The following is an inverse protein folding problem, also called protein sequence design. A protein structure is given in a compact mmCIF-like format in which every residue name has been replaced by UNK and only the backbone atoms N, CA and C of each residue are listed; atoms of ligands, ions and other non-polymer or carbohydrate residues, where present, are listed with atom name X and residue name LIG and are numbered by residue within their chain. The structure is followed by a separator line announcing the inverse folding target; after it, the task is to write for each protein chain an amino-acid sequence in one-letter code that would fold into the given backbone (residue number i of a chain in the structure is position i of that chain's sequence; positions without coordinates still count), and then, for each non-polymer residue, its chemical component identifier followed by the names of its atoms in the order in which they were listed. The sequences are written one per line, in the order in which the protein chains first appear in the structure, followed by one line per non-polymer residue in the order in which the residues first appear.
data_IF_694369918271
#
_entry.id   IF_694369918271
#
_cell.length_a   1.000
_cell.length_b   1.000
_cell.length_c   1.000
_cell.angle_alpha   90.00
_cell.angle_beta   90.00
_cell.angle_gamma   90.00
#
_symmetry.space_group_name_H-M   'P 1'
#
loop_
_entity.id
_entity.type
_entity.pdbx_description
1 polymer ?
#
# COMPACT_ATOMS: atom_id res chain seq x y z
N UNK A 1 13.48 -60.50 13.94
CA UNK A 1 11.96 -60.12 13.15
C UNK A 1 11.62 -58.51 13.55
N UNK A 2 12.02 -57.55 12.83
CA UNK A 2 11.72 -56.10 13.02
C UNK A 2 10.86 -56.10 12.16
N UNK A 3 9.52 -55.72 13.28
CA UNK A 3 8.26 -54.91 12.71
C UNK A 3 8.24 -54.35 11.87
N UNK A 4 7.56 -54.43 10.41
CA UNK A 4 7.22 -53.54 9.75
C UNK A 4 6.74 -52.90 9.82
N UNK A 5 6.61 -51.73 10.92
CA UNK A 5 5.66 -50.46 10.97
C UNK A 5 5.32 -50.17 9.05
N UNK A 6 4.44 -50.61 9.45
CA UNK A 6 3.13 -49.92 8.38
C UNK A 6 3.22 -48.15 8.49
N UNK A 7 3.67 -47.58 7.50
CA UNK A 7 3.61 -46.06 7.57
C UNK A 7 2.41 -46.09 7.59
N UNK A 8 1.49 -45.80 8.18
CA UNK A 8 0.26 -45.55 8.11
C UNK A 8 -0.03 -43.79 7.65
N UNK A 9 -0.07 -43.94 6.40
CA UNK A 9 0.16 -42.62 5.50
C UNK A 9 -1.34 -41.73 5.83
N UNK A 10 -0.76 -40.70 6.42
CA UNK A 10 -2.02 -39.46 6.84
C UNK A 10 -3.12 -39.42 5.85
N UNK A 11 -4.46 -39.44 6.24
CA UNK A 11 -5.39 -39.35 5.65
C UNK A 11 -5.46 -38.02 4.69
N UNK A 12 -6.21 -37.97 3.62
CA UNK A 12 -6.65 -36.83 2.76
C UNK A 12 -6.68 -35.57 3.73
N UNK A 13 -7.75 -35.61 4.23
CA UNK A 13 -7.99 -34.18 5.47
C UNK A 13 -6.80 -33.42 6.13
N UNK A 14 -6.33 -34.65 6.69
CA UNK A 14 -5.00 -34.15 7.52
C UNK A 14 -3.84 -33.72 6.37
N UNK A 15 -3.61 -34.44 5.08
CA UNK A 15 -2.72 -33.86 4.29
C UNK A 15 -3.11 -32.11 4.09
N UNK A 16 -4.41 -32.10 3.61
CA UNK A 16 -4.65 -30.65 2.95
C UNK A 16 -4.59 -29.46 4.31
N UNK A 17 -4.86 -30.03 5.56
CA UNK A 17 -4.74 -29.27 6.49
C UNK A 17 -3.21 -28.59 6.50
N UNK A 18 -2.23 -29.89 6.31
CA UNK A 18 -0.77 -29.41 6.30
C UNK A 18 -0.66 -28.82 5.24
N UNK A 19 -1.29 -28.47 4.27
CA UNK A 19 -0.36 -27.83 3.44
C UNK A 19 -1.69 -26.41 3.36
N UNK A 20 -2.66 -26.09 3.84
CA UNK A 20 -3.03 -24.93 4.59
C UNK A 20 -2.12 -24.32 5.78
N UNK A 21 -1.27 -24.97 6.21
CA UNK A 21 0.08 -24.34 7.10
C UNK A 21 0.74 -23.28 6.74
N UNK A 22 1.15 -23.60 5.06
CA UNK A 22 1.92 -22.75 4.23
C UNK A 22 1.46 -21.72 3.52
N UNK A 23 -0.05 -21.78 4.47
CA UNK A 23 -0.30 -20.20 3.45
C UNK A 23 -0.67 -19.30 4.76
N UNK A 24 0.10 -19.39 5.54
CA UNK A 24 0.12 -18.64 7.01
C UNK A 24 -0.41 -19.00 8.24
N UNK A 25 -1.32 -20.18 8.19
CA UNK A 25 -2.52 -20.40 8.83
C UNK A 25 -1.26 -21.10 10.28
N UNK A 26 -0.09 -21.64 10.14
CA UNK A 26 1.00 -22.08 11.09
C UNK A 26 0.75 -21.59 12.30
N UNK A 27 0.84 -20.03 12.40
CA UNK A 27 0.80 -19.22 14.10
C UNK A 27 0.08 -20.19 14.79
N UNK A 28 -1.83 -19.78 13.88
CA UNK A 28 -2.44 -20.13 14.77
C UNK A 28 -2.86 -21.74 14.89
N UNK A 29 -2.33 -22.60 14.38
CA UNK A 29 -2.28 -24.04 14.14
C UNK A 29 -1.47 -24.56 15.44
N UNK A 30 -0.17 -23.63 16.31
CA UNK A 30 0.74 -23.47 17.01
C UNK A 30 -0.05 -23.58 17.87
N UNK A 31 -0.56 -22.16 18.52
CA UNK A 31 -1.57 -21.60 19.38
C UNK A 31 -2.89 -22.71 19.85
N UNK A 32 -3.06 -23.23 18.87
CA UNK A 32 -4.36 -24.34 19.31
C UNK A 32 -3.89 -26.18 19.54
N UNK A 33 -2.62 -25.94 19.59
CA UNK A 33 -1.84 -27.23 19.57
C UNK A 33 -2.48 -28.28 18.85
N UNK A 34 -2.17 -27.86 17.52
CA UNK A 34 -2.79 -29.17 16.38
C UNK A 34 -1.74 -29.51 16.11
N UNK A 35 0.05 -29.37 16.55
CA UNK A 35 0.95 -30.20 16.42
C UNK A 35 1.37 -30.93 16.93
N UNK A 36 0.67 -31.21 18.43
CA UNK A 36 1.22 -32.15 19.16
C UNK A 36 0.02 -33.58 18.74
N UNK A 37 -0.79 -33.46 17.45
CA UNK A 37 -1.65 -34.60 17.04
C UNK A 37 -0.73 -36.04 16.44
N UNK A 38 0.37 -35.86 15.66
CA UNK A 38 0.78 -36.55 15.03
C UNK A 38 2.50 -35.81 14.74
N UNK A 39 3.43 -36.70 14.37
CA UNK A 39 4.98 -36.04 13.97
C UNK A 39 5.13 -35.56 12.53
N UNK A 40 4.31 -36.16 11.78
CA UNK A 40 3.48 -35.03 10.53
C UNK A 40 3.24 -33.96 10.30
N UNK A 41 2.03 -33.47 11.66
CA UNK A 41 1.78 -32.37 11.40
C UNK A 41 2.57 -31.29 12.54
N UNK A 42 3.93 -32.13 13.16
CA UNK A 42 4.18 -31.37 14.28
C UNK A 42 5.95 -30.68 12.96
N UNK A 43 6.18 -31.63 12.41
CA UNK A 43 6.72 -31.22 11.03
C UNK A 43 6.42 -30.15 9.99
N UNK A 44 5.24 -30.39 10.01
CA UNK A 44 4.78 -29.29 8.96
C UNK A 44 4.66 -27.89 9.20
N UNK A 45 4.01 -28.11 10.68
CA UNK A 45 3.68 -26.71 11.51
C UNK A 45 5.18 -26.05 11.76
N UNK A 46 6.14 -26.90 12.06
CA UNK A 46 8.04 -26.01 12.09
C UNK A 46 8.38 -25.70 10.30
N UNK A 47 7.82 -26.59 9.72
CA UNK A 47 8.53 -25.78 8.60
C UNK A 47 7.71 -25.07 7.84
N UNK A 48 6.57 -25.13 8.32
CA UNK A 48 5.44 -23.84 7.67
C UNK A 48 5.77 -22.37 8.25
N UNK A 49 6.32 -22.73 9.99
CA UNK A 49 6.82 -21.34 10.71
C UNK A 49 7.97 -20.46 10.24
N UNK A 50 8.99 -21.83 9.37
CA UNK A 50 10.33 -21.59 9.07
C UNK A 50 10.19 -20.80 7.95
N UNK A 51 9.28 -21.85 7.09
CA UNK A 51 8.86 -20.77 5.78
C UNK A 51 8.40 -19.78 6.20
N UNK A 52 7.32 -19.22 6.82
CA UNK A 52 6.99 -17.78 6.80
C UNK A 52 8.07 -16.66 7.60
N UNK A 53 8.78 -17.26 8.25
CA UNK A 53 9.94 -16.57 9.23
C UNK A 53 10.59 -16.07 7.67
N UNK A 54 11.47 -16.97 6.91
CA UNK A 54 12.25 -16.68 5.55
C UNK A 54 11.72 -15.84 5.09
N UNK A 55 10.32 -15.83 4.74
CA UNK A 55 9.67 -14.70 3.59
C UNK A 55 9.91 -13.29 4.38
N UNK A 56 9.29 -13.07 5.96
CA UNK A 56 9.78 -11.87 6.90
C UNK A 56 11.00 -11.26 6.60
N UNK A 57 11.92 -12.18 6.84
CA UNK A 57 12.99 -11.75 6.87
C UNK A 57 13.96 -10.79 5.63
N UNK A 58 13.00 -11.72 4.23
CA UNK A 58 13.26 -11.47 3.08
C UNK A 58 12.97 -10.13 2.36
N UNK A 59 11.48 -9.75 2.53
CA UNK A 59 10.97 -8.66 2.91
C UNK A 59 11.55 -7.69 4.02
N UNK A 60 11.81 -8.05 4.98
CA UNK A 60 12.44 -7.08 5.96
C UNK A 60 13.92 -6.66 4.77
N UNK A 61 14.72 -7.12 4.67
CA UNK A 61 15.58 -6.50 3.89
C UNK A 61 15.50 -5.92 2.57
N UNK A 62 14.68 -6.11 2.06
CA UNK A 62 13.88 -5.73 1.24
C UNK A 62 13.84 -4.27 1.17
N UNK A 63 12.90 -4.04 2.30
CA UNK A 63 12.09 -2.79 3.03
C UNK A 63 13.71 -1.68 3.33
N UNK A 64 14.48 -2.38 3.96
CA UNK A 64 15.58 -1.68 4.14
C UNK A 64 16.48 -1.45 3.49
N UNK A 65 16.31 -1.88 2.33
CA UNK A 65 17.24 -2.03 1.05
C UNK A 65 16.72 -0.51 0.17
N UNK A 66 15.17 -0.51 0.35
CA UNK A 66 14.30 0.59 -0.94
C UNK A 66 14.35 1.82 -0.25
N UNK A 67 14.71 1.63 1.25
CA UNK A 67 14.34 3.10 1.79
C UNK A 67 15.62 4.31 1.32
N UNK A 68 16.38 3.77 1.33
CA UNK A 68 17.46 4.25 1.44
C UNK A 68 17.68 5.00 -0.28
N UNK A 69 17.18 3.81 -1.16
CA UNK A 69 17.32 4.53 -2.56
C UNK A 69 16.56 5.48 -3.11
N UNK A 70 14.90 5.27 -1.93
CA UNK A 70 13.87 6.48 -2.05
C UNK A 70 14.12 7.89 -1.38
N UNK A 71 14.88 7.94 -0.63
CA UNK A 71 15.96 8.79 0.19
C UNK A 71 16.57 9.70 -0.76
N UNK A 72 17.60 8.90 -1.33
CA UNK A 72 18.16 9.15 -2.63
C UNK A 72 17.88 10.17 -3.52
N UNK A 73 16.68 9.39 -3.92
CA UNK A 73 15.91 9.70 -5.09
C UNK A 73 15.34 11.10 -4.69
N UNK A 74 14.75 11.16 -3.38
CA UNK A 74 14.36 12.63 -2.73
C UNK A 74 15.68 13.66 -2.63
N UNK A 75 16.36 13.43 -2.45
CA UNK A 75 17.44 14.45 -1.38
C UNK A 75 18.83 14.66 -2.92
N UNK A 76 18.90 13.44 -3.68
CA UNK A 76 19.67 13.94 -4.69
C UNK A 76 19.16 13.08 -5.81
N UNK A 77 18.58 13.91 -6.69
CA UNK A 77 17.50 13.23 -8.05
C UNK A 77 19.03 12.82 -8.80
N UNK A 78 19.30 13.87 -8.75
CA UNK A 78 21.61 13.78 -9.94
C UNK A 78 21.88 12.35 -9.88
N UNK A 79 22.41 11.96 -8.10
CA UNK A 79 22.46 11.02 -8.40
C UNK A 79 21.60 10.21 -8.92
N UNK A 80 20.54 9.89 -8.37
CA UNK A 80 19.59 8.87 -8.41
C UNK A 80 19.21 8.88 -10.30
N UNK A 81 19.01 9.54 -10.79
CA UNK A 81 18.62 9.12 -12.01
C UNK A 81 19.64 9.23 -12.94
N UNK A 82 21.01 8.89 -12.58
CA UNK A 82 22.40 8.76 -13.13
C UNK A 82 22.15 7.25 -13.23
N UNK A 83 21.79 6.81 -11.93
CA UNK A 83 21.36 5.38 -11.63
C UNK A 83 20.16 4.24 -11.73
N UNK A 84 19.31 4.65 -11.92
CA UNK A 84 18.05 4.67 -11.78
C UNK A 84 17.76 3.46 -12.48
N UNK A 85 17.82 3.36 -13.86
CA UNK A 85 17.49 1.63 -14.72
C UNK A 85 18.21 0.41 -13.97
N UNK A 86 19.61 1.18 -14.07
CA UNK A 86 20.48 0.02 -13.23
C UNK A 86 19.93 -0.33 -12.30
N UNK A 87 19.87 0.70 -11.14
CA UNK A 87 19.19 0.16 -9.52
C UNK A 87 17.80 -0.42 -9.70
N UNK A 88 16.82 0.23 -10.65
CA UNK A 88 15.51 -0.72 -10.55
C UNK A 88 15.59 -2.37 -11.62
N UNK A 89 16.37 -2.29 -12.12
CA UNK A 89 16.47 -3.63 -12.90
C UNK A 89 17.04 -4.27 -11.63
N UNK A 90 18.23 -4.45 -10.81
CA UNK A 90 19.18 -5.38 -10.30
C UNK A 90 17.92 -5.35 -9.11
N UNK A 91 17.16 -4.51 -8.56
CA UNK A 91 16.23 -4.47 -7.60
C UNK A 91 14.92 -5.98 -7.87
N UNK A 92 14.99 -5.50 -9.08
CA UNK A 92 13.51 -6.01 -9.95
C UNK A 92 13.87 -7.70 -9.98
N UNK A 93 15.70 -7.86 -10.55
CA UNK A 93 16.37 -9.10 -10.34
C UNK A 93 16.06 -10.28 -9.67
N UNK A 94 16.60 -9.25 -8.46
CA UNK A 94 16.84 -9.39 -6.88
C UNK A 94 15.58 -10.14 -6.40
N UNK A 95 14.17 -9.12 -6.75
CA UNK A 95 12.57 -9.28 -6.14
C UNK A 95 12.41 -10.50 -6.94
N UNK A 96 11.98 -10.50 -8.09
CA UNK A 96 12.08 -12.15 -8.99
C UNK A 96 12.68 -13.18 -8.43
N UNK A 97 13.84 -13.32 -8.34
CA UNK A 97 14.78 -14.37 -8.08
C UNK A 97 14.46 -15.01 -6.91
N UNK A 98 14.37 -14.29 -5.71
CA UNK A 98 14.07 -14.22 -4.07
C UNK A 98 12.55 -14.76 -3.62
N UNK A 99 11.34 -14.14 -4.80
CA UNK A 99 10.58 -14.27 -4.58
C UNK A 99 10.28 -16.19 -5.26
N UNK A 100 10.74 -15.82 -6.32
CA UNK A 100 10.60 -17.15 -7.33
C UNK A 100 11.23 -18.69 -5.96
N UNK A 101 12.53 -18.36 -5.54
CA UNK A 101 12.74 -19.09 -4.32
C UNK A 101 12.38 -19.31 -3.14
N UNK A 102 11.57 -18.69 -2.89
CA UNK A 102 10.76 -18.97 -1.66
C UNK A 102 9.14 -19.64 -1.97
N UNK A 103 8.46 -19.47 -3.44
CA UNK A 103 7.52 -19.79 -4.00
C UNK A 103 8.18 -21.35 -4.01
N UNK A 104 9.29 -21.57 -5.04
CA UNK A 104 9.44 -22.71 -5.22
C UNK A 104 9.82 -23.76 -4.08
N UNK A 105 10.30 -23.10 -2.57
CA UNK A 105 10.31 -23.48 -1.17
C UNK A 105 9.36 -23.77 -0.47
N UNK A 106 7.75 -22.94 -0.78
CA UNK A 106 6.79 -23.22 -0.55
C UNK A 106 6.36 -24.25 -0.85
N UNK A 107 6.48 -24.48 -2.38
CA UNK A 107 5.93 -25.52 -3.16
C UNK A 107 6.42 -26.63 -2.87
N UNK A 108 7.35 -26.59 -3.03
CA UNK A 108 7.84 -28.52 -2.73
C UNK A 108 7.40 -29.30 -0.96
N UNK A 109 7.32 -28.03 -0.20
CA UNK A 109 6.71 -28.23 1.13
C UNK A 109 5.22 -28.74 1.28
N UNK A 110 4.30 -27.68 0.22
CA UNK A 110 3.03 -27.98 0.22
C UNK A 110 2.68 -29.37 -0.52
N UNK A 111 3.56 -29.64 -1.54
CA UNK A 111 3.77 -31.01 -2.31
C UNK A 111 3.98 -32.32 -1.56
N UNK A 112 4.94 -32.02 -0.62
CA UNK A 112 5.59 -33.04 0.37
C UNK A 112 3.90 -33.45 1.24
N UNK A 113 3.72 -32.22 1.52
CA UNK A 113 2.20 -32.53 2.48
C UNK A 113 1.27 -33.04 2.00
N UNK A 114 1.08 -32.74 0.83
CA UNK A 114 -0.25 -33.62 0.20
C UNK A 114 0.16 -35.01 -0.58
N UNK A 115 1.44 -35.10 -0.49
CA UNK A 115 1.80 -36.94 -0.98
C UNK A 115 1.75 -37.35 0.57
N UNK A 116 1.88 -36.81 1.64
CA UNK A 116 2.00 -37.27 3.07
C UNK A 116 3.00 -37.93 3.36
N UNK A 117 4.17 -36.61 2.85
CA UNK A 117 5.79 -37.09 2.96
C UNK A 117 6.42 -35.73 4.07
N UNK A 118 7.07 -35.97 5.05
CA UNK A 118 7.67 -34.89 5.70
C UNK A 118 9.21 -35.73 5.14
N UNK A 119 9.50 -34.82 3.93
CA UNK A 119 10.61 -34.46 3.52
C UNK A 119 11.10 -33.30 3.83
N UNK A 120 12.95 -33.48 4.78
CA UNK A 120 13.69 -32.62 5.37
C UNK A 120 13.85 -31.82 3.99
N UNK A 121 13.65 -30.38 3.77
CA UNK A 121 14.06 -29.33 2.93
C UNK A 121 15.44 -28.50 3.37
N UNK A 122 16.32 -28.36 3.20
CA UNK A 122 17.64 -28.31 3.79
C UNK A 122 17.87 -27.26 4.77
N UNK A 123 17.26 -25.84 4.08
CA UNK A 123 17.14 -24.57 4.69
C UNK A 123 16.22 -24.51 5.50
N UNK A 124 14.68 -24.95 5.01
CA UNK A 124 13.98 -25.00 6.29
C UNK A 124 14.49 -25.91 7.49
N UNK A 125 14.86 -26.90 7.11
CA UNK A 125 15.14 -27.86 8.64
C UNK A 125 15.95 -27.36 8.90
N UNK A 126 16.88 -26.14 9.10
CA UNK A 126 18.09 -25.50 10.10
C UNK A 126 16.65 -24.40 10.99
N UNK A 127 16.30 -23.58 10.50
CA UNK A 127 15.20 -23.21 11.15
C UNK A 127 14.57 -24.18 11.71
N UNK A 128 13.55 -24.06 11.44
CA UNK A 128 12.44 -25.43 11.75
C UNK A 128 13.09 -25.91 13.28
N UNK A 129 14.59 -26.13 13.14
CA UNK A 129 15.00 -26.76 14.73
C UNK A 129 14.93 -25.73 15.75
N UNK A 130 14.53 -24.85 15.56
CA UNK A 130 15.23 -23.35 16.77
C UNK A 130 13.57 -23.28 17.78
N UNK A 131 13.92 -23.40 18.42
CA UNK A 131 13.18 -23.55 19.91
C UNK A 131 12.16 -21.68 19.60
N UNK A 132 13.20 -20.92 19.30
CA UNK A 132 12.19 -19.73 19.90
C UNK A 132 11.61 -19.06 18.40
N UNK A 133 11.45 -19.80 17.09
CA UNK A 133 10.54 -19.68 16.07
C UNK A 133 9.33 -19.75 16.65
N UNK A 134 8.81 -20.48 17.25
CA UNK A 134 7.26 -20.40 17.44
C UNK A 134 6.80 -18.61 18.31
N UNK A 135 7.44 -18.68 19.35
CA UNK A 135 7.61 -17.31 20.28
C UNK A 135 7.93 -16.40 19.21
N UNK A 136 8.43 -16.16 17.77
CA UNK A 136 8.74 -14.84 17.97
C UNK A 136 7.64 -14.64 16.64
N UNK A 137 6.98 -15.73 15.93
CA UNK A 137 6.51 -16.04 14.58
C UNK A 137 4.86 -15.97 15.29
N UNK A 138 4.65 -15.87 16.48
CA UNK A 138 3.65 -16.01 16.74
C UNK A 138 2.43 -14.21 17.13
N UNK A 139 3.54 -13.76 18.02
CA UNK A 139 3.38 -12.30 17.68
C UNK A 139 3.16 -11.84 16.58
N UNK A 140 4.09 -11.76 15.79
CA UNK A 140 4.34 -11.32 14.06
C UNK A 140 2.76 -11.53 13.51
N UNK A 141 2.39 -13.11 13.72
CA UNK A 141 1.20 -13.36 13.06
C UNK A 141 -0.11 -13.04 13.91
N UNK A 142 -0.09 -12.32 14.92
CA UNK A 142 -1.21 -11.57 15.93
C UNK A 142 -1.50 -10.12 15.46
N UNK A 143 -0.17 -9.49 15.55
CA UNK A 143 -0.30 -8.35 15.01
C UNK A 143 -0.59 -7.79 13.64
N UNK A 144 -0.12 -8.60 12.67
CA UNK A 144 -0.16 -8.54 11.19
C UNK A 144 -2.02 -8.76 11.31
N UNK A 145 -2.10 -9.72 11.74
CA UNK A 145 -3.34 -10.67 11.48
C UNK A 145 -4.71 -9.17 11.90
N UNK A 146 -4.56 -8.80 13.37
CA UNK A 146 -5.49 -7.64 13.65
C UNK A 146 -4.66 -6.16 12.77
N UNK A 147 -3.71 -5.81 12.23
CA UNK A 147 -3.80 -5.00 11.18
C UNK A 147 -4.39 -5.34 9.73
N UNK A 148 -4.74 -6.36 9.74
CA UNK A 148 -5.45 -6.54 8.63
C UNK A 148 -6.92 -6.48 8.35
N UNK A 149 -7.36 -6.73 9.59
CA UNK A 149 -8.36 -6.80 10.53
C UNK A 149 -9.23 -5.32 10.22
N UNK A 150 -7.90 -3.96 11.04
CA UNK A 150 -7.87 -3.00 10.93
C UNK A 150 -8.03 -2.21 9.79
N UNK A 151 -7.10 -2.51 9.12
CA UNK A 151 -7.40 -2.20 7.21
C UNK A 151 -7.88 -2.37 6.94
N UNK A 152 -8.81 -3.26 6.81
CA UNK A 152 -10.05 -3.91 5.75
C UNK A 152 -11.46 -2.74 6.69
N UNK A 153 -11.41 -2.85 8.03
CA UNK A 153 -12.64 -2.28 8.43
C UNK A 153 -11.82 -0.73 8.26
N UNK A 154 -11.54 -0.06 8.68
CA UNK A 154 -10.95 1.02 7.61
C UNK A 154 -11.36 1.44 6.29
N UNK A 155 -10.75 0.41 5.48
CA UNK A 155 -11.37 0.83 4.44
C UNK A 155 -12.35 0.84 3.68
N UNK A 156 -12.97 -0.17 4.34
CA UNK A 156 -14.93 -0.30 4.67
C UNK A 156 -15.64 0.99 4.84
N UNK A 157 -14.93 1.70 5.83
CA UNK A 157 -15.41 2.46 6.24
C UNK A 157 -15.21 3.85 5.42
N UNK A 158 -14.41 3.96 5.06
CA UNK A 158 -13.94 4.91 4.10
C UNK A 158 -14.57 4.92 3.09
N UNK A 159 -14.75 3.98 2.30
CA UNK A 159 -15.96 4.29 1.14
C UNK A 159 -17.00 4.42 1.52
N UNK A 160 -17.49 4.05 2.37
CA UNK A 160 -18.93 4.17 3.02
C UNK A 160 -19.15 5.64 3.18
N UNK A 161 -18.45 6.26 4.05
CA UNK A 161 -19.01 7.77 3.91
C UNK A 161 -17.60 8.96 3.33
N UNK A 162 -17.83 8.05 1.94
CA UNK A 162 -16.82 8.75 0.90
C UNK A 162 -17.68 9.01 -0.86
N UNK A 163 -18.45 9.76 -1.24
CA UNK A 163 -18.93 9.42 -2.16
C UNK A 163 -18.17 9.99 -3.86
N UNK A 164 -18.58 9.14 -4.51
CA UNK A 164 -17.47 9.51 -6.12
C UNK A 164 -18.10 10.53 -6.59
N UNK A 165 -18.99 11.15 -6.80
CA UNK A 165 -19.51 12.39 -7.71
C UNK A 165 -20.39 13.25 -6.60
N UNK A 166 -20.30 14.20 -6.34
CA UNK A 166 -21.45 15.00 -5.96
C UNK A 166 -20.99 16.85 -7.08
N UNK A 167 -22.17 17.25 -7.48
CA UNK A 167 -22.22 18.63 -7.93
C UNK A 167 -22.58 19.35 -7.13
N UNK A 168 -22.21 19.16 -5.80
CA UNK A 168 -22.51 20.34 -4.63
C UNK A 168 -21.48 20.03 -3.52
N UNK A 169 -20.34 19.36 -4.14
CA UNK A 169 -19.48 19.27 -3.20
C UNK A 169 -18.42 20.71 -3.18
N UNK A 170 -17.40 20.67 -1.96
CA UNK A 170 -16.43 22.13 -1.91
C UNK A 170 -15.22 21.48 -1.55
N UNK A 171 -15.53 20.06 -1.09
CA UNK A 171 -13.65 19.88 -0.78
C UNK A 171 -13.67 18.56 -1.74
N UNK A 172 -12.73 18.60 -2.69
CA UNK A 172 -13.02 17.91 -3.92
C UNK A 172 -11.33 17.05 -3.41
N UNK A 173 -10.76 16.01 -3.49
CA UNK A 173 -9.64 15.11 -3.44
C UNK A 173 -9.83 13.80 -4.35
N UNK A 174 -9.41 14.48 -5.73
CA UNK A 174 -9.34 13.73 -7.30
C UNK A 174 -7.63 12.50 -6.97
N UNK A 175 -7.89 11.56 -7.73
CA UNK A 175 -6.74 10.97 -7.42
C UNK A 175 -6.34 10.45 -8.92
N UNK A 176 -5.20 10.04 -9.29
CA UNK A 176 -4.70 9.35 -10.58
C UNK A 176 -4.49 7.36 -10.35
N UNK A 177 -5.35 6.64 -10.34
CA UNK A 177 -5.08 5.29 -10.40
C UNK A 177 -4.40 4.82 -11.27
N UNK A 178 -3.64 5.27 -12.15
CA UNK A 178 -2.67 4.22 -13.20
C UNK A 178 -3.40 3.28 -13.87
N UNK A 179 -4.66 3.05 -13.83
CA UNK A 179 -5.48 1.99 -14.09
C UNK A 179 -5.66 0.55 -13.35
N UNK A 180 -4.67 0.87 -12.07
CA UNK A 180 -4.53 -0.39 -10.87
C UNK A 180 -4.61 -0.51 -10.01
N UNK A 181 -4.81 0.72 -9.52
CA UNK A 181 -4.72 0.33 -7.89
C UNK A 181 -6.49 0.54 -7.60
N UNK A 182 -6.87 0.07 -6.71
CA UNK A 182 -8.44 0.35 -6.77
C UNK A 182 -8.61 1.71 -5.87
N UNK A 183 -9.98 1.94 -5.65
CA UNK A 183 -10.46 3.21 -5.09
C UNK A 183 -10.43 3.21 -3.42
N UNK A 184 -10.67 2.13 -3.01
CA UNK A 184 -10.23 2.08 -1.62
C UNK A 184 -9.29 2.19 -1.03
N UNK A 185 -7.96 2.21 -1.79
CA UNK A 185 -6.92 2.80 -1.30
C UNK A 185 -6.61 4.42 -1.09
N UNK A 186 -7.21 4.76 -2.13
CA UNK A 186 -7.37 6.67 -1.56
C UNK A 186 -8.51 7.45 -0.68
N UNK A 187 -9.38 6.25 -0.84
CA UNK A 187 -10.55 6.92 0.35
C UNK A 187 -9.87 6.69 1.35
N UNK A 188 -9.04 5.78 1.87
CA UNK A 188 -8.71 5.35 3.06
C UNK A 188 -7.00 6.16 3.48
N UNK A 189 -6.28 7.00 2.12
CA UNK A 189 -5.45 7.83 2.23
C UNK A 189 -6.22 9.24 2.68
N UNK A 190 -7.58 9.29 2.07
CA UNK A 190 -7.99 10.67 2.07
C UNK A 190 -8.75 10.58 3.94
N UNK A 191 -8.92 9.55 4.50
CA UNK A 191 -10.48 9.56 5.44
C UNK A 191 -10.05 10.55 6.51
N UNK A 192 -9.16 11.20 7.02
CA UNK A 192 -9.03 11.74 7.49
C UNK A 192 -9.39 12.99 7.42
N UNK A 193 -9.27 13.57 6.32
CA UNK A 193 -9.96 15.05 5.78
C UNK A 193 -11.40 14.76 4.99
N UNK A 194 -12.19 13.79 4.39
CA UNK A 194 -13.18 13.08 4.74
C UNK A 194 -14.00 13.50 5.47
N UNK A 195 -13.82 12.82 6.38
CA UNK A 195 -14.58 12.89 8.00
C UNK A 195 -14.43 14.06 8.36
N UNK A 196 -13.13 14.81 8.17
CA UNK A 196 -13.83 15.85 9.28
C UNK A 196 -14.73 17.15 8.24
N UNK A 197 -14.10 16.84 6.68
CA UNK A 197 -15.60 17.95 6.10
C UNK A 197 -16.35 17.10 6.13
N UNK A 198 -17.03 15.88 6.25
CA UNK A 198 -18.38 15.15 6.64
C UNK A 198 -18.68 15.95 7.79
N UNK A 199 -18.11 15.86 8.73
CA UNK A 199 -18.52 15.69 10.52
C UNK A 199 -18.63 18.29 10.19
N UNK A 200 -18.04 18.52 9.51
CA UNK A 200 -18.13 20.22 9.50
C UNK A 200 -18.96 20.56 8.47
N UNK A 201 -19.50 19.86 7.55
CA UNK A 201 -20.12 20.45 6.14
C UNK A 201 -20.94 20.09 5.57
N UNK A 202 -21.44 18.37 6.10
CA UNK A 202 -22.05 17.64 5.99
C UNK A 202 -21.61 16.71 4.86
N UNK A 203 -22.26 15.83 5.04
CA UNK A 203 -21.88 14.68 4.17
C UNK A 203 -21.65 14.54 2.57
N UNK A 204 -22.67 15.27 2.26
CA UNK A 204 -22.56 16.08 0.86
C UNK A 204 -21.11 16.69 0.12
N UNK A 205 -20.52 17.21 1.08
CA UNK A 205 -19.62 18.69 1.23
C UNK A 205 -18.30 17.83 0.73
N UNK A 206 -18.18 16.59 0.54
CA UNK A 206 -16.63 16.21 0.14
C UNK A 206 -17.26 14.89 -1.15
N UNK A 207 -16.26 14.98 -1.92
CA UNK A 207 -15.87 14.10 -3.39
C UNK A 207 -14.32 13.47 -3.30
N UNK A 208 -14.53 12.10 -3.03
CA UNK A 208 -13.20 11.39 -3.59
C UNK A 208 -13.52 10.76 -4.78
N UNK A 209 -12.91 11.16 -5.94
CA UNK A 209 -13.24 10.64 -6.83
C UNK A 209 -11.39 10.48 -8.13
N UNK A 210 -11.67 9.93 -9.13
CA UNK A 210 -10.83 9.48 -10.18
C UNK A 210 -10.70 10.79 -11.05
N UNK A 211 -9.57 11.36 -11.18
CA UNK A 211 -8.91 12.73 -11.54
C UNK A 211 -9.22 12.22 -13.19
N UNK A 212 -10.41 12.25 -13.72
CA UNK A 212 -10.69 12.50 -15.27
C UNK A 212 -11.08 14.38 -15.66
N UNK A 213 -11.46 14.70 -16.70
CA UNK A 213 -11.16 15.81 -17.47
C UNK A 213 -12.29 16.46 -16.61
N UNK A 214 -13.55 15.54 -16.29
CA UNK A 214 -15.30 16.32 -15.64
C UNK A 214 -15.12 16.38 -14.69
N UNK A 215 -14.49 15.50 -13.47
CA UNK A 215 -13.53 15.50 -12.17
C UNK A 215 -12.80 16.99 -12.09
N UNK A 216 -11.98 16.90 -12.79
CA UNK A 216 -11.26 17.67 -13.13
C UNK A 216 -11.60 19.63 -12.99
N UNK A 217 -12.51 19.33 -13.96
CA UNK A 217 -13.68 20.87 -14.23
C UNK A 217 -14.45 20.88 -13.32
N UNK A 218 -14.99 20.17 -12.85
CA UNK A 218 -16.30 20.08 -11.85
C UNK A 218 -15.74 20.57 -10.44
N UNK A 219 -13.84 19.98 -10.37
CA UNK A 219 -13.62 20.47 -8.87
C UNK A 219 -13.22 21.74 -8.66
N UNK A 220 -12.21 22.59 -9.91
CA UNK A 220 -12.32 24.23 -10.35
C UNK A 220 -13.11 24.79 -10.33
N UNK A 221 -14.21 24.26 -11.01
CA UNK A 221 -15.93 25.35 -10.72
C UNK A 221 -16.27 25.37 -9.63
N UNK A 222 -16.57 24.85 -8.55
CA UNK A 222 -17.09 24.73 -7.28
C UNK A 222 -16.34 24.22 -6.13
N UNK A 223 -15.07 23.50 -6.31
CA UNK A 223 -14.27 23.69 -5.53
C UNK A 223 -13.88 24.82 -4.75
N UNK A 224 -14.12 24.51 -3.04
CA UNK A 224 -13.23 25.83 -2.43
C UNK A 224 -11.93 25.33 -1.71
N UNK A 225 -11.58 23.80 -1.47
CA UNK A 225 -10.68 22.74 -1.22
C UNK A 225 -10.48 21.78 -2.32
N UNK A 226 -9.32 21.85 -2.74
CA UNK A 226 -8.16 20.63 -3.93
C UNK A 226 -7.49 20.15 -3.60
N UNK A 227 -7.67 18.92 -3.48
CA UNK A 227 -6.28 18.00 -3.23
C UNK A 227 -6.48 17.11 -4.56
N UNK A 228 -5.10 17.37 -5.28
CA UNK A 228 -4.81 16.38 -6.64
C UNK A 228 -3.53 15.38 -6.22
N UNK A 229 -3.91 14.33 -6.17
CA UNK A 229 -3.13 12.81 -6.44
C UNK A 229 -2.66 12.22 -7.15
N UNK A 230 -1.83 13.12 -7.86
CA UNK A 230 -1.46 12.97 -9.49
C UNK A 230 -0.11 12.65 -9.67
N UNK A 231 0.72 12.37 -11.01
CA UNK A 231 2.03 12.52 -11.29
C UNK A 231 2.44 13.75 -11.64
N UNK A 232 3.69 14.40 -11.73
CA UNK A 232 3.97 15.72 -12.83
C UNK A 232 4.28 15.19 -14.07
N UNK A 233 3.56 15.95 -14.90
CA UNK A 233 4.12 16.01 -16.65
C UNK A 233 5.13 17.11 -17.16
N UNK A 234 6.24 17.62 -16.51
CA UNK A 234 6.55 18.64 -16.65
C UNK A 234 5.91 19.77 -16.04
N UNK A 235 7.38 21.27 -16.28
CA UNK A 235 7.10 22.04 -15.47
C UNK A 235 5.59 22.50 -15.47
N UNK A 236 4.43 22.83 -14.19
CA UNK A 236 3.74 23.56 -13.87
C UNK A 236 2.28 22.68 -14.81
N UNK A 237 2.65 21.21 -14.91
CA UNK A 237 1.89 20.40 -15.52
C UNK A 237 1.66 19.04 -14.85
N UNK A 238 0.53 18.48 -14.07
CA UNK A 238 -0.13 17.80 -14.02
C UNK A 238 -0.61 16.79 -15.21
N UNK A 239 -0.33 15.10 -14.83
CA UNK A 239 -1.47 14.26 -15.90
C UNK A 239 -2.47 13.95 -15.21
N UNK A 240 -3.75 14.00 -15.86
CA UNK A 240 -5.04 13.37 -15.36
C UNK A 240 -5.39 12.70 -16.77
N UNK A 241 -6.17 11.46 -16.27
CA UNK A 241 -6.83 11.00 -17.34
C UNK A 241 -5.82 10.51 -19.07
N UNK A 242 -4.39 10.66 -19.19
CA UNK A 242 -3.83 10.11 -19.96
C UNK A 242 -3.67 11.84 -21.19
N UNK A 243 -4.11 12.65 -20.22
CA UNK A 243 -3.77 14.01 -20.84
C UNK A 243 -2.91 14.77 -19.96
N UNK A 244 -2.43 15.99 -20.26
CA UNK A 244 -2.03 16.63 -19.32
C UNK A 244 -2.01 17.99 -18.99
N UNK A 245 -2.62 18.39 -17.76
CA UNK A 245 -3.01 19.97 -17.78
C UNK A 245 -1.95 20.93 -17.01
N UNK A 246 -2.59 22.21 -16.67
CA UNK A 246 -1.97 23.20 -16.21
C UNK A 246 -2.57 24.44 -15.62
N UNK A 247 -1.74 25.30 -14.75
CA UNK A 247 -2.93 26.10 -14.25
C UNK A 247 -3.93 27.17 -15.15
N UNK A 248 -3.18 27.45 -16.33
CA UNK A 248 -4.57 28.38 -17.36
C UNK A 248 -5.50 27.66 -17.66
N UNK A 249 -5.30 25.69 -17.72
CA UNK A 249 -6.64 25.14 -17.90
C UNK A 249 -7.36 25.01 -17.01
N UNK A 250 -6.63 25.19 -15.72
CA UNK A 250 -7.25 24.94 -14.32
C UNK A 250 -8.06 26.72 -14.17
N UNK A 251 -7.56 27.46 -14.39
CA UNK A 251 -8.67 28.99 -14.50
C UNK A 251 -9.36 29.28 -15.05
N UNK A 252 -9.04 28.83 -16.61
CA UNK A 252 -10.16 28.82 -17.44
C UNK A 252 -11.48 27.61 -16.97
N UNK A 253 -11.08 26.61 -16.41
CA UNK A 253 -12.31 25.28 -16.03
C UNK A 253 -13.22 26.03 -14.55
N UNK A 254 -12.21 27.29 -13.72
CA UNK A 254 -12.54 27.45 -12.53
C UNK A 254 -14.24 28.83 -13.13
N UNK A 255 -14.13 29.32 -14.32
CA UNK A 255 -15.10 30.14 -14.79
C UNK A 255 -15.35 31.35 -13.34
N UNK A 256 -14.35 31.66 -13.17
CA UNK A 256 -14.18 33.00 -11.98
C UNK A 256 -14.62 32.47 -10.49
N UNK A 257 -14.68 31.23 -10.65
CA UNK A 257 -14.58 30.88 -8.83
C UNK A 257 -13.22 30.45 -8.55
N UNK A 258 -12.79 30.97 -7.53
CA UNK A 258 -11.32 30.89 -6.95
C UNK A 258 -11.38 29.41 -5.82
N UNK A 259 -10.73 28.53 -5.51
CA UNK A 259 -10.44 27.49 -4.82
C UNK A 259 -9.49 28.35 -3.88
N UNK A 260 -10.01 28.60 -2.54
CA UNK A 260 -9.39 28.86 -1.39
C UNK A 260 -7.61 28.26 -1.69
N UNK A 261 -8.05 26.96 -1.48
CA UNK A 261 -6.37 25.86 -1.40
C UNK A 261 -6.45 25.13 -2.72
N UNK A 262 -5.46 24.59 -2.87
CA UNK A 262 -4.74 24.07 -3.96
C UNK A 262 -3.62 22.69 -3.34
N UNK A 263 -3.80 21.82 -3.02
CA UNK A 263 -3.00 20.97 -2.57
C UNK A 263 -2.26 20.09 -3.83
N UNK A 264 -0.89 19.95 -4.41
CA UNK A 264 -0.30 19.09 -5.65
C UNK A 264 0.44 18.38 -5.27
N UNK A 265 -0.04 16.87 -5.48
CA UNK A 265 1.34 16.03 -5.10
C UNK A 265 2.38 15.23 -6.11
N UNK A 266 2.38 16.47 -7.34
CA UNK A 266 2.90 15.80 -8.63
C UNK A 266 4.08 16.45 -8.40
N UNK A 267 5.54 15.89 -8.51
CA UNK A 267 6.47 15.96 -8.86
C UNK A 267 6.99 16.80 -9.58
N UNK A 268 8.10 18.59 -9.51
CA UNK A 268 8.60 19.11 -9.96
C UNK A 268 7.84 20.35 -10.68
N UNK A 269 6.91 20.46 -9.93
CA UNK A 269 5.69 21.29 -10.63
C UNK A 269 6.54 22.54 -10.16
N UNK A 270 6.90 22.85 -9.00
CA UNK A 270 7.52 23.86 -8.62
C UNK A 270 8.73 24.65 -8.85
N UNK A 271 9.13 23.76 -10.19
CA UNK A 271 10.84 23.52 -10.44
C UNK A 271 10.89 25.02 -11.54
N UNK A 272 10.22 25.20 -12.30
CA UNK A 272 10.13 26.24 -13.35
C UNK A 272 9.03 27.33 -13.39
N UNK A 273 8.22 27.15 -12.82
CA UNK A 273 6.58 27.57 -13.19
C UNK A 273 5.38 28.16 -12.18
N UNK A 274 6.14 29.35 -11.83
CA UNK A 274 5.20 29.74 -10.32
C UNK A 274 3.25 29.96 -10.94
N UNK A 275 3.10 29.22 -12.18
CA UNK A 275 2.01 29.67 -12.48
C UNK A 275 0.85 29.08 -12.37
N UNK A 276 1.06 28.07 -11.23
CA UNK A 276 -0.24 28.16 -10.49
C UNK A 276 -0.37 28.76 -9.54
N UNK A 277 0.41 29.70 -8.60
CA UNK A 277 0.54 30.73 -8.04
C UNK A 277 -0.37 31.93 -8.75
N UNK A 278 0.37 32.13 -10.06
CA UNK A 278 0.12 33.59 -11.07
C UNK A 278 -1.31 33.43 -11.31
N UNK A 279 -2.00 32.36 -11.96
CA UNK A 279 -3.15 31.81 -12.33
C UNK A 279 -4.67 32.31 -10.88
N UNK A 280 -4.05 31.62 -9.74
CA UNK A 280 -4.43 31.84 -8.45
C UNK A 280 -4.02 32.48 -7.49
N UNK A 281 -3.81 33.42 -7.69
CA UNK A 281 -3.16 34.59 -6.73
C UNK A 281 -3.08 34.74 -5.25
N UNK A 282 -4.90 34.42 -5.24
CA UNK A 282 -5.80 34.37 -3.45
C UNK A 282 -6.08 33.18 -3.25
N UNK A 283 -5.32 32.09 -4.17
CA UNK A 283 -5.53 30.90 -3.21
C UNK A 283 -4.03 30.13 -2.53
N UNK A 284 -4.16 29.67 -1.18
CA UNK A 284 -3.06 29.05 -1.09
C UNK A 284 -2.87 27.99 -2.27
N UNK A 285 -1.45 27.56 -2.79
CA UNK A 285 -1.33 26.64 -3.52
C UNK A 285 0.29 25.80 -2.82
N UNK A 286 -0.40 24.70 -2.16
CA UNK A 286 1.40 23.67 -1.83
C UNK A 286 1.51 22.50 -3.22
N UNK A 287 2.73 23.08 -3.73
CA UNK A 287 3.46 22.65 -4.74
C UNK A 287 4.86 21.89 -4.57
N UNK A 288 5.24 21.12 -5.11
CA UNK A 288 6.69 20.86 -4.90
C UNK A 288 7.76 20.85 -5.73
N UNK A 289 8.75 21.30 -6.16
CA UNK A 289 9.99 21.94 -6.93
C UNK A 289 10.75 20.15 -7.02
N UNK A 290 10.58 19.50 -6.11
CA UNK A 290 11.47 18.00 -5.86
C UNK A 290 10.85 17.07 -5.81
N UNK A 291 11.27 15.97 -5.96
CA UNK A 291 10.38 14.57 -6.06
C UNK A 291 10.13 14.40 -4.32
N UNK A 292 8.42 14.30 -4.31
CA UNK A 292 7.92 14.27 -3.17
C UNK A 292 7.62 12.64 -2.87
N UNK A 293 7.82 12.06 -1.97
CA UNK A 293 7.52 10.88 -1.40
C UNK A 293 5.82 10.49 -0.80
N UNK A 294 5.43 9.66 -1.41
CA UNK A 294 3.74 9.10 -0.90
C UNK A 294 3.94 9.12 0.34
N UNK A 295 5.00 8.92 1.28
CA UNK A 295 4.62 9.12 2.59
C UNK A 295 4.64 10.85 3.10
N UNK A 296 5.13 11.51 2.53
CA UNK A 296 5.05 12.87 2.59
C UNK A 296 3.89 13.40 2.76
N UNK A 297 3.01 13.46 1.25
CA UNK A 297 1.69 13.34 1.51
C UNK A 297 0.94 12.59 2.44
N UNK A 298 0.87 11.20 2.45
CA UNK A 298 0.02 10.92 3.52
C UNK A 298 0.14 11.63 5.09
N UNK A 299 1.56 12.00 5.79
CA UNK A 299 1.96 12.23 6.11
C UNK A 299 0.90 13.66 6.77
N UNK A 300 0.83 14.46 5.74
CA UNK A 300 0.18 15.40 5.53
C UNK A 300 -1.49 15.45 5.49
N UNK A 301 -2.00 14.98 5.02
CA UNK A 301 -3.56 14.28 5.32
C UNK A 301 -3.84 14.16 6.05
N UNK A 302 -2.82 13.32 7.37
CA UNK A 302 -3.26 12.94 8.32
C UNK A 302 -2.80 13.62 9.55
N UNK A 303 -2.01 14.67 9.40
CA UNK A 303 -1.39 15.38 11.09
C UNK A 303 -1.74 17.20 10.61
N UNK A 304 -1.76 17.44 9.03
CA UNK A 304 -2.22 18.71 8.78
C UNK A 304 -3.64 19.13 8.12
N UNK A 305 -3.71 18.01 7.39
CA UNK A 305 -4.87 18.07 6.38
C UNK A 305 -6.00 18.72 7.10
N UNK A 306 -6.63 17.86 7.93
CA UNK A 306 -7.92 18.38 8.49
C UNK A 306 -8.00 19.87 9.25
N UNK A 307 -6.89 20.25 10.09
CA UNK A 307 -6.98 21.74 10.56
C UNK A 307 -6.61 22.75 9.34
N UNK A 308 -5.65 22.27 8.19
CA UNK A 308 -5.95 23.02 6.84
C UNK A 308 -7.39 23.18 6.40
N UNK A 309 -7.99 22.24 6.39
CA UNK A 309 -9.53 22.41 5.88
C UNK A 309 -10.87 22.98 6.80
N UNK A 310 -10.09 23.07 8.12
CA UNK A 310 -10.88 24.10 9.05
C UNK A 310 -10.63 25.53 8.60
N UNK A 311 -9.40 25.87 8.46
CA UNK A 311 -8.75 27.15 8.11
C UNK A 311 -9.80 27.80 6.40
N UNK A 312 -10.00 27.00 5.66
CA UNK A 312 -10.61 27.19 4.93
C UNK A 312 -12.04 27.47 5.04
N UNK A 313 -12.94 26.63 6.05
CA UNK A 313 -14.41 26.84 6.21
C UNK A 313 -14.16 27.14 7.82
N UNK A 314 -13.96 28.45 8.39
CA UNK A 314 -14.33 28.61 9.77
C UNK A 314 -15.48 28.26 9.91
#
# INVERSE_FOLDING_TARGET
MIAESTIDTPGLRHRILCAFLYMGVAPAAFVLRYHHKSDFTSHHTKHALASSFITHVVLLVFVVFRVPLIVLGIYRDDIYYAYFTRINIVTLILLIVTFSGLLILAGISVYCAIRGKSAKVPLLRRVSKKTWLPALMVPIFAVSLAFVLLMTSLSCYSVSITPEANNEATVYMLYDDAGVFPRWIFTLGFLPITRRASETLGPDSVCVCKLTREAFIQAFSSGKFIFLATHGAGPGRIYADRLTYGAPFASQASGGNRPHFIYLTACSLGKDDDSWNKEFPETEVVSFDRWSATVEHIWWLYAEGPDKLESVFP
#
